data_IF_185336251176
#
_entry.id   IF_185336251176
#
_cell.length_a   1.000
_cell.length_b   1.000
_cell.length_c   1.000
_cell.angle_alpha   90.00
_cell.angle_beta   90.00
_cell.angle_gamma   90.00
#
_symmetry.space_group_name_H-M   'P 1'
#
loop_
_entity.id
_entity.type
_entity.pdbx_description
1 polymer ?
#
# COMPACT_ATOMS: atom_id res chain seq x y z
N UNK A 1 14.83 8.56 45.03
CA UNK A 1 15.01 9.57 44.47
C UNK A 1 14.86 10.05 42.93
N UNK A 2 13.73 10.66 42.48
CA UNK A 2 13.31 10.91 41.19
C UNK A 2 13.95 12.21 40.68
N UNK A 3 14.61 12.57 40.35
CA UNK A 3 15.29 13.60 39.35
C UNK A 3 14.11 14.34 38.33
N UNK A 4 13.71 15.53 38.63
CA UNK A 4 13.02 15.82 37.65
C UNK A 4 13.55 16.65 36.43
N UNK A 5 13.58 16.38 35.32
CA UNK A 5 14.41 17.33 34.77
C UNK A 5 13.46 18.53 34.29
N UNK A 6 13.94 19.39 34.65
CA UNK A 6 13.36 20.75 34.42
C UNK A 6 13.95 20.94 32.67
N UNK A 7 12.97 21.29 31.34
CA UNK A 7 13.51 22.09 30.72
C UNK A 7 12.89 23.58 31.19
N UNK A 8 13.65 24.49 30.55
CA UNK A 8 13.07 26.01 30.57
C UNK A 8 13.07 26.22 29.16
N UNK A 9 11.72 26.72 28.81
CA UNK A 9 11.89 27.73 27.59
C UNK A 9 10.49 28.45 27.75
N UNK A 10 11.28 29.67 29.04
CA UNK A 10 9.93 31.12 29.15
C UNK A 10 10.67 31.88 27.89
N UNK A 11 9.72 32.34 26.88
CA UNK A 11 10.04 33.37 26.02
C UNK A 11 9.65 34.22 26.80
N UNK A 12 10.52 35.49 27.06
CA UNK A 12 10.44 36.53 28.00
C UNK A 12 9.88 37.49 27.07
N UNK A 13 8.90 38.09 26.85
CA UNK A 13 8.19 38.94 25.99
C UNK A 13 7.68 40.35 27.14
N UNK A 14 8.66 41.24 27.06
CA UNK A 14 8.53 42.62 28.02
C UNK A 14 7.23 43.03 27.14
N UNK A 15 6.18 43.72 28.26
CA UNK A 15 5.24 44.88 28.14
C UNK A 15 6.16 45.98 28.07
N UNK A 16 5.24 47.27 27.55
CA UNK A 16 6.09 48.33 27.65
C UNK A 16 6.09 49.23 28.78
N UNK A 17 5.84 48.75 29.97
CA UNK A 17 5.08 49.30 31.39
C UNK A 17 6.56 48.95 32.03
N UNK A 18 7.20 47.76 31.90
CA UNK A 18 7.93 47.30 32.59
C UNK A 18 8.32 46.95 33.64
N UNK A 19 7.24 45.58 33.85
CA UNK A 19 6.77 44.57 34.79
C UNK A 19 6.73 43.65 34.26
N UNK A 20 7.59 42.39 35.06
CA UNK A 20 7.12 40.94 34.35
C UNK A 20 6.05 40.54 35.18
N UNK A 21 5.47 40.18 34.38
CA UNK A 21 4.42 39.07 35.05
C UNK A 21 4.21 37.81 34.38
N UNK A 22 4.56 36.39 35.42
CA UNK A 22 4.91 34.79 34.58
C UNK A 22 3.36 34.77 34.02
N UNK A 23 2.95 35.04 32.96
CA UNK A 23 1.29 34.13 32.68
C UNK A 23 2.12 32.95 31.79
N UNK A 24 1.40 32.37 33.28
CA UNK A 24 1.28 30.10 33.42
C UNK A 24 0.50 30.04 31.98
N UNK A 25 0.68 29.19 30.98
CA UNK A 25 -0.16 28.89 29.92
C UNK A 25 -0.61 27.94 30.26
N UNK A 26 -2.15 27.71 30.32
CA UNK A 26 -2.57 26.78 30.95
C UNK A 26 -2.17 24.83 30.07
N UNK A 27 -1.21 24.67 30.54
CA UNK A 27 -0.68 23.06 30.93
C UNK A 27 -1.30 22.16 30.25
N UNK A 28 -2.31 22.46 30.60
CA UNK A 28 -4.01 20.91 30.18
C UNK A 28 -3.66 20.79 28.34
N UNK A 29 -4.01 22.13 27.57
CA UNK A 29 -3.85 21.48 26.12
C UNK A 29 -2.34 20.42 25.93
N UNK A 30 -1.09 20.80 26.28
CA UNK A 30 -0.02 20.29 25.64
C UNK A 30 0.06 18.96 26.38
N UNK A 31 -0.39 18.56 27.56
CA UNK A 31 -0.71 17.31 28.32
C UNK A 31 -1.96 16.33 27.80
N UNK A 32 -2.77 16.82 27.47
CA UNK A 32 -3.80 15.82 26.50
C UNK A 32 -3.02 15.54 24.90
N UNK A 33 -2.29 16.04 24.38
CA UNK A 33 -1.81 15.79 23.15
C UNK A 33 -0.90 14.91 23.18
N UNK A 34 -0.15 14.87 24.19
CA UNK A 34 1.25 14.06 24.39
C UNK A 34 0.33 12.21 25.39
N UNK A 35 -1.07 12.59 25.86
CA UNK A 35 -1.85 11.16 26.57
C UNK A 35 -2.66 10.52 24.84
N UNK A 36 -3.31 11.44 24.03
CA UNK A 36 -3.60 10.55 22.51
C UNK A 36 -2.53 10.30 21.87
N UNK A 37 -0.88 11.05 21.89
CA UNK A 37 -0.08 10.33 21.50
C UNK A 37 0.45 8.65 22.05
N UNK A 38 0.42 8.95 22.97
CA UNK A 38 1.38 7.83 24.06
C UNK A 38 0.13 6.84 23.99
N UNK A 39 -1.17 6.80 23.42
CA UNK A 39 -2.64 5.76 23.74
C UNK A 39 -1.77 5.28 22.11
N UNK A 40 -1.61 6.47 21.14
CA UNK A 40 -1.71 5.77 19.87
C UNK A 40 -0.62 4.52 19.73
N UNK A 41 0.37 5.13 20.03
CA UNK A 41 1.12 4.31 19.93
C UNK A 41 1.65 3.03 20.95
N UNK A 42 0.99 2.79 21.83
CA UNK A 42 0.58 2.15 23.06
C UNK A 42 -0.72 1.34 22.10
N UNK A 43 -1.54 1.58 21.56
CA UNK A 43 -2.17 0.36 20.61
C UNK A 43 -1.30 -0.24 19.49
N UNK A 44 -0.24 0.40 18.99
CA UNK A 44 0.46 0.22 18.11
C UNK A 44 1.27 -0.97 18.22
N UNK A 45 1.83 -1.00 19.50
CA UNK A 45 2.67 -2.18 19.98
C UNK A 45 2.13 -3.58 20.25
N UNK A 46 0.73 -3.14 20.42
CA UNK A 46 0.04 -4.85 20.68
C UNK A 46 -1.11 -5.51 19.43
N UNK A 47 -0.70 -4.96 18.35
CA UNK A 47 -1.15 -5.20 16.77
C UNK A 47 0.19 -6.58 16.24
N UNK A 48 -0.64 -8.20 16.64
CA UNK A 48 0.08 -8.89 16.40
C UNK A 48 0.69 -8.59 14.76
N UNK A 49 2.19 -9.23 14.36
CA UNK A 49 2.95 -9.13 13.05
C UNK A 49 1.67 -9.61 11.83
N UNK A 50 1.00 -10.19 11.85
CA UNK A 50 -0.24 -10.47 10.65
C UNK A 50 -1.05 -9.37 10.34
N UNK A 51 -1.37 -8.54 11.20
CA UNK A 51 -2.25 -7.04 11.48
C UNK A 51 -1.49 -6.57 11.00
N UNK A 52 0.04 -6.15 11.10
CA UNK A 52 0.52 -5.33 10.26
C UNK A 52 1.00 -5.25 8.89
N UNK A 53 1.57 -6.40 8.18
CA UNK A 53 1.61 -6.52 7.16
C UNK A 53 -0.04 -6.59 6.41
N UNK A 54 -1.23 -6.70 7.30
CA UNK A 54 -2.54 -6.82 6.23
C UNK A 54 -2.61 -4.97 5.80
N UNK A 55 -2.21 -4.73 6.94
CA UNK A 55 -2.62 -3.25 6.81
C UNK A 55 -1.62 -2.22 6.06
N UNK A 56 -0.32 -2.59 5.88
CA UNK A 56 0.75 -2.25 4.99
C UNK A 56 0.68 -2.62 3.84
N UNK A 57 -0.53 -3.66 3.49
CA UNK A 57 -0.34 -4.50 1.94
C UNK A 57 -1.75 -3.53 2.07
N UNK A 58 -3.01 -3.23 2.57
CA UNK A 58 -4.35 -3.12 2.16
C UNK A 58 -3.70 -1.37 1.96
N UNK A 59 -2.89 -0.63 2.58
CA UNK A 59 -2.55 0.97 2.83
C UNK A 59 -2.05 1.02 1.36
N UNK A 60 -1.08 0.37 0.64
CA UNK A 60 -0.58 0.05 -0.75
C UNK A 60 -1.86 -0.42 -1.91
N UNK A 61 -3.04 -0.93 -1.34
CA UNK A 61 -3.72 -0.95 -2.40
C UNK A 61 -3.87 -0.29 -3.53
N UNK A 62 -4.31 1.12 -3.31
CA UNK A 62 -4.72 2.41 -4.05
C UNK A 62 -3.91 1.73 -5.28
N UNK A 63 -2.21 2.20 -5.35
CA UNK A 63 -0.76 2.49 -5.79
C UNK A 63 -0.85 0.37 -7.26
N UNK A 64 -1.06 -0.14 -5.91
CA UNK A 64 -1.37 -1.74 -6.59
C UNK A 64 -1.66 -1.58 -7.63
N UNK A 65 -3.57 -1.60 -7.16
CA UNK A 65 -4.40 -1.66 -8.34
C UNK A 65 -4.49 -0.16 -9.37
N UNK A 66 -3.45 0.58 -9.52
CA UNK A 66 -3.40 1.40 -10.16
C UNK A 66 -2.24 0.98 -10.92
N UNK A 67 -1.22 0.44 -10.88
CA UNK A 67 -0.36 -0.05 -11.31
C UNK A 67 -0.65 -1.35 -12.36
N UNK A 68 -1.96 -1.98 -11.54
CA UNK A 68 -2.48 -3.16 -12.61
C UNK A 68 -3.12 -2.63 -13.83
N UNK A 69 -4.09 -1.93 -13.10
CA UNK A 69 -4.57 -1.27 -14.20
C UNK A 69 -3.93 -0.78 -15.73
N UNK A 70 -2.60 0.11 -14.89
CA UNK A 70 -1.77 0.68 -16.55
C UNK A 70 -1.41 0.08 -17.06
N UNK A 71 -0.61 -1.25 -16.65
CA UNK A 71 -0.04 -2.54 -17.09
C UNK A 71 -0.70 -3.25 -18.22
N UNK A 72 -2.03 -3.40 -17.77
CA UNK A 72 -2.94 -4.04 -18.51
C UNK A 72 -3.72 -3.35 -19.85
N UNK A 73 -4.14 -1.89 -19.26
CA UNK A 73 -4.34 -1.22 -20.01
C UNK A 73 -3.40 -0.91 -21.78
N UNK A 74 -1.97 -0.61 -21.09
CA UNK A 74 -1.08 -0.66 -22.06
C UNK A 74 -0.70 -1.85 -22.64
N UNK A 75 -1.09 -3.16 -22.35
CA UNK A 75 -0.71 -4.35 -23.11
C UNK A 75 -1.94 -4.54 -23.99
N UNK A 76 -3.11 -4.18 -23.72
CA UNK A 76 -4.24 -4.19 -24.88
C UNK A 76 -4.29 -2.93 -25.63
N UNK A 77 -3.96 -2.23 -25.71
CA UNK A 77 -3.47 -1.10 -26.84
C UNK A 77 -1.97 -1.32 -27.36
N UNK A 78 -1.19 -2.11 -27.01
CA UNK A 78 -0.18 -3.10 -27.42
C UNK A 78 -0.90 -3.83 -28.74
N UNK A 79 -1.70 -4.44 -27.99
CA UNK A 79 -2.52 -5.70 -29.33
C UNK A 79 -3.21 -5.02 -30.18
N UNK A 80 -3.20 -3.69 -30.25
CA UNK A 80 -3.82 -2.68 -31.01
C UNK A 80 -5.53 -2.78 -31.07
N UNK A 81 -6.32 -3.12 -30.12
CA UNK A 81 -7.56 -3.68 -29.83
C UNK A 81 -8.45 -2.52 -29.09
N UNK A 82 -7.76 -1.50 -29.21
CA UNK A 82 -8.62 0.50 -28.25
C UNK A 82 -7.62 1.11 -28.92
N UNK A 83 -8.65 2.16 -29.14
CA UNK A 83 -8.14 3.45 -29.18
C UNK A 83 -7.69 3.94 -28.09
N UNK A 84 -6.70 4.81 -27.57
CA UNK A 84 -5.21 5.35 -27.13
C UNK A 84 -7.07 5.95 -25.90
N UNK A 85 -6.79 4.74 -24.32
CA UNK A 85 -6.66 5.48 -23.28
C UNK A 85 -5.53 6.05 -22.67
N UNK A 86 -5.66 7.36 -22.32
CA UNK A 86 -4.60 8.28 -21.68
C UNK A 86 -4.36 7.01 -20.49
N UNK A 87 -2.67 7.07 -20.23
CA UNK A 87 -2.30 6.46 -19.01
C UNK A 87 -2.79 6.98 -17.80
N UNK A 88 -3.04 8.16 -17.81
CA UNK A 88 -3.52 9.23 -16.42
C UNK A 88 -4.75 8.69 -16.02
N UNK A 89 -5.89 8.16 -17.28
CA UNK A 89 -7.29 7.78 -16.82
C UNK A 89 -7.42 6.25 -16.37
N UNK A 90 -6.60 5.52 -16.92
CA UNK A 90 -6.29 3.94 -16.55
C UNK A 90 -5.23 4.31 -14.77
N UNK A 91 -4.64 4.79 -14.86
CA UNK A 91 -4.29 5.04 -13.24
C UNK A 91 -5.78 5.55 -12.40
N UNK A 92 -6.16 6.37 -12.55
CA UNK A 92 -6.97 7.33 -11.94
C UNK A 92 -7.88 6.10 -11.62
N UNK A 93 -8.52 5.37 -12.53
CA UNK A 93 -9.74 4.06 -12.46
C UNK A 93 -9.11 3.23 -10.74
N UNK A 94 -7.70 2.58 -11.41
CA UNK A 94 -6.85 1.86 -10.27
C UNK A 94 -6.84 2.17 -9.26
N UNK A 95 -6.43 3.70 -9.22
CA UNK A 95 -6.24 3.80 -8.12
C UNK A 95 -7.79 4.64 -7.11
N UNK A 96 -8.41 5.20 -7.96
CA UNK A 96 -9.69 5.37 -7.02
C UNK A 96 -10.41 4.13 -6.90
N UNK A 97 -10.91 3.23 -7.74
CA UNK A 97 -10.81 1.74 -7.36
C UNK A 97 -10.25 0.78 -5.95
N UNK A 98 -9.21 1.27 -5.67
CA UNK A 98 -7.99 0.75 -4.68
C UNK A 98 -8.68 1.33 -3.64
N UNK A 99 -8.42 2.54 -3.46
CA UNK A 99 -9.16 3.60 -2.45
C UNK A 99 -10.13 3.01 -2.00
N UNK A 100 -11.68 2.87 -2.94
CA UNK A 100 -12.92 2.28 -2.30
C UNK A 100 -12.69 0.81 -1.50
N UNK A 101 -11.75 0.42 -2.00
CA UNK A 101 -11.79 -0.80 -1.56
C UNK A 101 -10.99 -1.52 -0.37
N UNK A 102 -9.57 -0.24 -0.21
CA UNK A 102 -9.29 -0.24 0.73
C UNK A 102 -10.06 0.26 2.34
N UNK A 103 -11.28 1.65 1.68
CA UNK A 103 -12.17 1.88 2.85
C UNK A 103 -12.94 0.88 3.25
N UNK A 104 -13.80 0.00 2.35
CA UNK A 104 -14.58 -1.23 2.45
C UNK A 104 -14.04 -2.11 3.76
N UNK A 105 -12.41 -2.28 3.40
CA UNK A 105 -11.99 -3.09 4.42
C UNK A 105 -12.14 -2.65 5.68
N UNK A 106 -11.31 -1.36 5.79
CA UNK A 106 -11.42 -0.65 7.10
C UNK A 106 -12.62 -0.48 7.78
N UNK A 107 -13.78 -0.19 7.03
CA UNK A 107 -14.98 -0.16 7.31
C UNK A 107 -15.81 -1.32 8.14
N UNK A 108 -14.84 -2.70 7.38
CA UNK A 108 -15.17 -4.22 8.04
C UNK A 108 -14.53 -4.62 9.09
N UNK A 109 -13.13 -3.74 9.30
CA UNK A 109 -12.19 -4.33 10.49
C UNK A 109 -13.09 -3.38 11.98
N UNK A 110 -13.76 -2.21 11.11
CA UNK A 110 -14.29 -1.38 12.60
C UNK A 110 -15.60 -1.61 13.35
N UNK A 111 -16.15 -3.20 12.71
CA UNK A 111 -17.07 -3.94 13.50
C UNK A 111 -16.50 -4.96 13.82
N UNK A 112 -16.91 -4.86 15.17
CA UNK A 112 -16.14 -5.87 16.09
C UNK A 112 -16.86 -7.48 16.14
N UNK A 113 -15.32 -7.81 15.26
CA UNK A 113 -15.38 -9.37 14.78
C UNK A 113 -15.00 -10.23 16.13
N UNK A 114 -16.18 -10.90 16.71
CA UNK A 114 -16.39 -12.08 17.42
C UNK A 114 -15.71 -13.13 16.19
N UNK A 115 -14.57 -13.60 16.58
CA UNK A 115 -14.04 -14.37 15.55
C UNK A 115 -13.83 -14.38 14.27
N UNK A 116 -12.82 -13.92 13.64
CA UNK A 116 -11.98 -13.95 12.43
C UNK A 116 -11.16 -15.00 11.86
N UNK A 117 -12.01 -15.72 11.58
CA UNK A 117 -11.19 -17.20 11.61
C UNK A 117 -9.91 -16.73 10.69
N UNK A 118 -8.81 -17.20 11.34
CA UNK A 118 -7.28 -16.73 11.30
C UNK A 118 -7.47 -18.08 10.03
N UNK A 119 -7.75 -17.89 8.41
CA UNK A 119 -6.64 -19.00 8.07
C UNK A 119 -5.79 -19.50 8.07
N UNK A 120 -6.02 -20.98 8.66
CA UNK A 120 -4.57 -21.93 9.19
C UNK A 120 -3.84 -22.15 7.65
N UNK A 121 -2.79 -21.47 7.64
CA UNK A 121 -1.47 -21.27 6.25
C UNK A 121 -1.14 -22.73 7.08
N UNK A 122 -1.29 -23.57 7.55
CA UNK A 122 -0.42 -24.68 7.20
C UNK A 122 -0.80 -25.32 5.50
N UNK A 123 0.15 -24.33 4.78
CA UNK A 123 0.20 -24.50 3.31
C UNK A 123 1.59 -25.62 3.28
N UNK A 124 1.29 -26.15 2.23
CA UNK A 124 2.19 -27.10 1.99
C UNK A 124 3.00 -26.57 0.81
N UNK A 125 3.96 -26.43 1.24
CA UNK A 125 4.84 -25.63 -0.23
C UNK A 125 5.41 -26.08 -1.40
N UNK A 126 4.95 -27.30 -1.50
CA UNK A 126 5.59 -28.18 -2.42
C UNK A 126 4.30 -28.02 -3.85
N UNK A 127 3.26 -27.44 -3.54
CA UNK A 127 2.02 -27.20 -4.01
C UNK A 127 2.14 -26.03 -5.09
N UNK A 128 1.97 -26.05 -6.52
CA UNK A 128 1.36 -24.93 -6.92
C UNK A 128 0.08 -23.90 -6.93
N UNK A 129 -0.97 -24.64 -6.45
CA UNK A 129 -2.24 -24.47 -6.47
C UNK A 129 -2.48 -23.13 -5.12
N UNK A 130 -1.94 -22.88 -3.98
CA UNK A 130 -1.87 -21.92 -3.00
C UNK A 130 -1.44 -20.14 -4.00
N UNK A 131 -0.55 -20.72 -4.84
CA UNK A 131 0.01 -19.48 -5.39
C UNK A 131 -1.12 -19.01 -6.31
N UNK A 132 -1.65 -19.80 -7.53
CA UNK A 132 -2.52 -19.58 -8.14
C UNK A 132 -3.95 -19.12 -7.65
N UNK A 133 -4.29 -19.56 -6.70
CA UNK A 133 -5.18 -19.21 -5.46
C UNK A 133 -5.26 -17.19 -5.29
N UNK A 134 -3.95 -17.21 -4.54
CA UNK A 134 -3.86 -15.85 -4.88
C UNK A 134 -3.86 -15.00 -5.59
N UNK A 135 -3.17 -15.54 -7.15
CA UNK A 135 -3.41 -14.50 -8.32
C UNK A 135 -4.52 -14.44 -8.58
N UNK A 136 -5.88 -15.73 -8.34
CA UNK A 136 -7.07 -15.10 -8.90
C UNK A 136 -7.82 -14.30 -8.10
N UNK A 137 -7.58 -14.11 -6.80
CA UNK A 137 -7.68 -13.24 -5.96
C UNK A 137 -7.62 -11.95 -5.94
N UNK A 138 -6.29 -11.57 -6.36
CA UNK A 138 -5.83 -10.37 -6.74
C UNK A 138 -6.40 -10.25 -8.48
N UNK A 139 -6.54 -11.11 -8.72
CA UNK A 139 -7.08 -10.43 -10.53
C UNK A 139 -8.65 -10.33 -10.07
N UNK A 140 -9.07 -11.02 -9.13
CA UNK A 140 -10.39 -10.79 -8.69
C UNK A 140 -10.98 -9.34 -8.19
N UNK A 141 -10.18 -8.90 -6.89
CA UNK A 141 -10.26 -7.99 -6.68
C UNK A 141 -9.65 -6.58 -7.64
N UNK A 142 -8.83 -6.52 -8.18
CA UNK A 142 -8.07 -5.83 -9.68
C UNK A 142 -9.48 -5.28 -10.69
N UNK A 143 -10.03 -6.80 -11.08
CA UNK A 143 -11.49 -6.43 -11.61
C UNK A 143 -12.33 -5.25 -10.96
N UNK A 144 -12.85 -5.97 -9.80
CA UNK A 144 -13.52 -5.00 -8.91
C UNK A 144 -13.55 -3.92 -8.35
N UNK A 145 -11.68 -3.93 -8.46
CA UNK A 145 -11.20 -2.16 -8.79
C UNK A 145 -11.54 -1.33 -9.87
N UNK A 146 -11.13 -2.12 -10.79
CA UNK A 146 -11.70 -1.17 -12.02
C UNK A 146 -12.92 -0.92 -13.05
N UNK A 147 -14.04 -2.00 -12.15
CA UNK A 147 -15.57 -1.47 -12.14
C UNK A 147 -15.82 -0.10 -11.23
N UNK A 148 -15.40 -0.50 -9.98
CA UNK A 148 -15.93 0.93 -9.14
C UNK A 148 -15.46 2.39 -9.79
N UNK A 149 -14.04 1.93 -9.85
CA UNK A 149 -13.20 3.45 -10.20
C UNK A 149 -13.85 4.04 -12.25
N UNK A 150 -14.40 3.02 -12.79
CA UNK A 150 -14.70 3.45 -13.87
C UNK A 150 -15.94 3.94 -14.17
N UNK A 151 -16.88 3.08 -13.20
CA UNK A 151 -18.09 3.47 -12.39
C UNK A 151 -17.99 4.98 -12.05
N UNK A 152 -17.11 5.45 -11.37
CA UNK A 152 -16.98 6.81 -10.46
C UNK A 152 -16.52 7.73 -11.61
N UNK A 153 -15.68 7.46 -12.35
CA UNK A 153 -15.28 8.22 -13.40
C UNK A 153 -16.28 8.21 -14.57
N UNK A 154 -17.63 8.11 -15.12
CA UNK A 154 -18.19 7.87 -15.46
C UNK A 154 -17.95 6.93 -17.06
N UNK A 155 -17.35 6.27 -16.83
CA UNK A 155 -16.36 5.86 -17.89
C UNK A 155 -17.37 4.71 -17.99
N UNK A 156 -18.92 4.57 -18.21
CA UNK A 156 -19.78 3.35 -18.20
C UNK A 156 -19.46 2.55 -19.99
N UNK A 157 -19.25 2.95 -20.83
CA UNK A 157 -19.24 2.56 -22.43
C UNK A 157 -18.15 1.71 -22.80
N UNK A 158 -16.96 2.47 -21.74
CA UNK A 158 -15.30 1.20 -21.72
C UNK A 158 -15.14 0.49 -20.83
N UNK A 159 -16.14 0.03 -19.58
CA UNK A 159 -16.53 -0.73 -18.65
C UNK A 159 -15.54 -2.29 -19.24
N UNK A 160 -16.17 -2.82 -20.10
CA UNK A 160 -15.05 -4.53 -20.33
C UNK A 160 -13.75 -4.29 -21.08
N UNK A 161 -13.30 -3.16 -21.11
CA UNK A 161 -11.96 -2.95 -21.68
C UNK A 161 -11.11 -2.78 -20.38
N UNK A 162 -12.19 -1.99 -19.21
CA UNK A 162 -11.28 -1.73 -17.99
C UNK A 162 -11.22 -3.02 -17.27
N UNK A 163 -12.13 -3.66 -17.40
CA UNK A 163 -12.60 -5.42 -16.54
C UNK A 163 -11.30 -5.94 -16.78
N UNK A 164 -10.73 -6.10 -18.58
CA UNK A 164 -9.89 -7.17 -19.24
C UNK A 164 -9.01 -6.41 -18.69
N UNK A 165 -8.50 -5.01 -18.40
CA UNK A 165 -7.21 -4.50 -18.19
C UNK A 165 -6.83 -4.97 -16.67
N UNK A 166 -8.16 -4.78 -15.79
CA UNK A 166 -7.94 -5.54 -14.52
C UNK A 166 -7.45 -6.86 -14.34
N UNK A 167 -7.88 -7.40 -15.06
CA UNK A 167 -8.06 -8.84 -14.96
C UNK A 167 -6.45 -9.18 -15.42
N UNK A 168 -5.70 -8.73 -16.24
CA UNK A 168 -4.77 -9.23 -17.21
C UNK A 168 -3.55 -8.55 -16.55
N UNK A 169 -3.85 -7.27 -15.55
CA UNK A 169 -2.94 -6.39 -14.57
C UNK A 169 -2.27 -7.44 -13.99
N UNK A 170 -2.36 -7.87 -13.17
CA UNK A 170 -1.69 -8.68 -12.14
C UNK A 170 -0.99 -10.14 -13.10
N UNK A 171 -1.15 -10.68 -13.75
CA UNK A 171 -0.91 -11.36 -14.66
C UNK A 171 0.59 -11.01 -15.49
N UNK A 172 0.27 -10.14 -15.85
CA UNK A 172 1.59 -9.07 -16.50
C UNK A 172 2.70 -8.64 -15.84
N UNK A 173 1.99 -7.91 -14.37
CA UNK A 173 3.14 -7.54 -12.92
C UNK A 173 3.60 -8.91 -13.18
N UNK A 174 3.38 -10.08 -12.69
CA UNK A 174 3.84 -10.89 -12.22
C UNK A 174 4.90 -11.51 -13.32
N UNK A 175 4.62 -11.68 -14.32
CA UNK A 175 5.40 -12.26 -15.66
C UNK A 175 6.74 -11.20 -15.59
N UNK A 176 6.35 -9.82 -15.85
CA UNK A 176 7.66 -8.82 -15.46
C UNK A 176 8.52 -8.57 -14.35
N UNK A 177 7.89 -9.17 -13.11
CA UNK A 177 8.70 -9.55 -11.61
C UNK A 177 9.28 -10.59 -11.91
N UNK A 178 8.87 -11.72 -12.39
CA UNK A 178 9.66 -13.25 -12.72
C UNK A 178 10.92 -12.93 -13.97
N UNK A 179 10.52 -12.28 -15.28
CA UNK A 179 11.20 -11.69 -16.12
C UNK A 179 12.58 -11.26 -15.39
N UNK A 180 12.24 -9.52 -15.08
CA UNK A 180 13.73 -9.05 -14.45
C UNK A 180 14.41 -9.71 -13.43
N UNK A 181 13.78 -10.17 -12.55
CA UNK A 181 14.74 -11.63 -11.52
C UNK A 181 15.52 -12.59 -12.41
N UNK A 182 14.96 -12.90 -13.10
CA UNK A 182 15.49 -14.08 -14.17
C UNK A 182 16.60 -13.36 -14.87
N UNK A 183 15.98 -12.20 -15.29
CA UNK A 183 17.22 -11.05 -16.09
C UNK A 183 18.91 -11.22 -15.36
N UNK A 184 18.05 -10.55 -14.05
CA UNK A 184 19.48 -10.16 -13.19
C UNK A 184 20.08 -11.35 -12.66
N UNK A 185 19.68 -12.48 -12.09
CA UNK A 185 19.91 -13.57 -12.07
C UNK A 185 21.36 -14.53 -13.22
N UNK A 186 21.26 -14.15 -14.17
CA UNK A 186 21.57 -14.25 -15.91
C UNK A 186 22.47 -13.57 -15.64
N UNK A 187 22.26 -11.80 -15.53
CA UNK A 187 23.74 -11.16 -15.94
C UNK A 187 24.21 -11.45 -14.25
N UNK A 188 23.96 -11.47 -13.46
CA UNK A 188 24.82 -11.68 -12.42
C UNK A 188 25.64 -13.38 -12.73
N UNK A 189 25.01 -14.23 -12.77
CA UNK A 189 25.84 -15.42 -13.35
C UNK A 189 26.78 -15.01 -14.35
N UNK A 190 26.23 -14.56 -15.45
CA UNK A 190 26.86 -14.42 -16.71
C UNK A 190 28.64 -13.71 -16.06
N UNK A 191 28.30 -12.35 -15.31
CA UNK A 191 29.68 -11.68 -14.79
C UNK A 191 30.41 -12.52 -13.67
N UNK A 192 29.69 -13.24 -12.79
CA UNK A 192 30.60 -14.09 -12.35
C UNK A 192 31.41 -14.97 -13.24
N UNK A 193 31.02 -15.51 -14.38
CA UNK A 193 31.59 -16.28 -14.71
C UNK A 193 32.84 -15.72 -15.65
N UNK A 194 32.34 -14.77 -16.26
CA UNK A 194 33.50 -14.25 -17.20
C UNK A 194 34.61 -13.15 -16.36
N UNK A 195 33.87 -12.78 -14.68
CA UNK A 195 35.31 -12.78 -13.81
C UNK A 195 36.07 -13.99 -13.53
N UNK A 196 35.65 -15.31 -13.24
CA UNK A 196 36.03 -16.66 -13.22
C UNK A 196 37.46 -16.76 -14.35
N UNK A 197 36.98 -16.65 -15.69
CA UNK A 197 37.91 -17.31 -16.79
C UNK A 197 38.75 -16.07 -16.69
N UNK A 198 38.67 -14.48 -16.39
CA UNK A 198 39.94 -14.01 -16.75
C UNK A 198 40.44 -13.76 -15.80
N UNK A 199 39.83 -14.70 -14.19
CA UNK A 199 41.38 -14.70 -13.29
C UNK A 199 42.10 -16.19 -13.43
N UNK A 200 41.73 -17.27 -14.36
CA UNK A 200 42.35 -18.17 -14.87
C UNK A 200 43.59 -18.30 -15.79
N UNK A 201 43.38 -16.30 -16.59
CA UNK A 201 44.52 -16.51 -17.59
C UNK A 201 45.54 -15.63 -17.16
#
# INVERSE_FOLDING_TARGET
MNACRTFPDCLEIKDPAGNTVPECIPTKALQQRSTALSYSWQIYSNIPEPHLYAFAEAALSPVKYSLFQLLGSAFIQWLGHANSVAPSTSVKIGAFGGTMLILLYFALLLKPQATLHEPDESLDFHSVLPYLVVLLKEMAYSVLAAIIGSLACGLHEQIHFHVAAGCLGPVLFLAILFGSLAVTIGVAWSGGKCKYWFNRY
#
